data_IF_325610377982
#
_entry.id   IF_325610377982
#
_cell.length_a   1.000
_cell.length_b   1.000
_cell.length_c   1.000
_cell.angle_alpha   90.00
_cell.angle_beta   90.00
_cell.angle_gamma   90.00
#
_symmetry.space_group_name_H-M   'P 1'
#
loop_
_entity.id
_entity.type
_entity.pdbx_description
1 polymer ?
#
# COMPACT_ATOMS: atom_id res chain seq x y z
N UNK A 1 72.96 -30.74 2.23
CA UNK A 1 71.55 -31.26 1.64
C UNK A 1 71.03 -29.32 2.01
N UNK A 2 70.54 -28.53 1.02
CA UNK A 2 70.32 -28.53 -0.75
C UNK A 2 68.38 -29.31 -0.43
N UNK A 3 68.01 -27.78 -0.85
CA UNK A 3 66.50 -27.39 -1.37
C UNK A 3 65.63 -28.16 -1.22
N UNK A 4 64.36 -28.10 -0.91
CA UNK A 4 63.86 -26.67 -2.16
C UNK A 4 63.00 -25.86 -1.28
N UNK A 5 63.03 -24.60 -1.90
CA UNK A 5 61.96 -23.16 -1.79
C UNK A 5 62.42 -22.41 -2.45
N UNK A 6 62.27 -22.49 -3.86
CA UNK A 6 62.74 -21.45 -5.23
C UNK A 6 62.12 -21.77 -5.88
N UNK A 7 61.08 -20.62 -7.24
CA UNK A 7 60.49 -20.22 -8.04
C UNK A 7 58.55 -20.68 -7.94
N UNK A 8 57.69 -19.36 -7.98
CA UNK A 8 57.94 -18.27 -9.26
C UNK A 8 57.50 -17.04 -8.74
N UNK A 9 58.17 -16.14 -9.17
CA UNK A 9 57.75 -14.68 -8.80
C UNK A 9 58.48 -13.91 -9.89
N UNK A 10 57.60 -13.12 -11.19
CA UNK A 10 57.99 -12.12 -12.16
C UNK A 10 58.31 -12.84 -13.08
N UNK A 11 57.27 -12.30 -14.22
CA UNK A 11 57.70 -12.15 -15.52
C UNK A 11 57.20 -10.81 -16.15
N UNK A 12 57.51 -9.86 -16.51
CA UNK A 12 57.74 -8.56 -17.38
C UNK A 12 56.80 -7.90 -17.52
N UNK A 13 57.20 -6.27 -16.60
CA UNK A 13 56.47 -5.22 -17.78
C UNK A 13 57.18 -4.67 -19.17
N UNK A 14 56.56 -4.66 -20.09
CA UNK A 14 57.22 -3.47 -20.84
C UNK A 14 56.32 -3.80 -22.48
N UNK A 15 56.47 -2.55 -23.32
CA UNK A 15 55.64 -2.01 -24.16
C UNK A 15 54.40 -1.42 -24.15
N UNK A 16 54.21 -0.25 -23.78
CA UNK A 16 53.28 0.95 -24.61
C UNK A 16 53.68 0.91 -25.55
N UNK A 17 52.32 1.14 -26.73
CA UNK A 17 52.59 1.95 -28.32
C UNK A 17 51.17 2.12 -28.58
N UNK A 18 50.81 3.35 -29.05
CA UNK A 18 49.85 3.68 -30.11
C UNK A 18 48.55 4.06 -29.66
N UNK A 19 47.92 4.77 -29.11
CA UNK A 19 46.27 5.54 -29.32
C UNK A 19 46.35 5.67 -30.99
N UNK A 20 44.91 6.35 -31.52
CA UNK A 20 44.34 7.03 -31.79
C UNK A 20 42.60 7.42 -31.38
N UNK A 21 42.39 8.27 -30.43
CA UNK A 21 41.25 9.12 -30.63
C UNK A 21 39.87 8.54 -31.36
N UNK A 22 38.76 8.91 -30.85
CA UNK A 22 37.76 10.17 -31.32
C UNK A 22 36.85 10.12 -30.51
N UNK A 23 37.02 10.81 -29.54
CA UNK A 23 35.92 11.94 -29.35
C UNK A 23 34.94 11.77 -28.04
N UNK A 24 35.08 13.15 -27.85
CA UNK A 24 35.08 14.24 -27.45
C UNK A 24 32.96 14.50 -27.31
N UNK A 25 32.58 14.98 -26.93
CA UNK A 25 33.36 16.53 -25.90
C UNK A 25 32.63 16.24 -24.27
N UNK A 26 33.78 16.51 -22.83
CA UNK A 26 32.90 17.47 -21.90
C UNK A 26 32.53 18.87 -22.10
N UNK A 27 33.10 19.70 -21.50
CA UNK A 27 31.92 20.64 -20.34
C UNK A 27 31.95 21.92 -20.09
N UNK A 28 31.18 22.57 -19.31
CA UNK A 28 31.70 23.82 -18.70
C UNK A 28 30.00 24.29 -18.38
N UNK A 29 29.50 24.62 -16.92
CA UNK A 29 29.90 25.67 -16.69
C UNK A 29 29.62 27.67 -16.93
N UNK A 30 28.66 27.74 -16.47
CA UNK A 30 27.86 29.27 -16.56
C UNK A 30 26.60 29.07 -16.94
N UNK A 31 25.35 29.31 -15.78
CA UNK A 31 24.27 30.30 -16.19
C UNK A 31 23.38 29.96 -14.96
N UNK A 32 23.64 30.75 -13.91
CA UNK A 32 22.25 30.94 -12.89
C UNK A 32 21.45 31.80 -13.82
N UNK A 33 20.12 31.23 -13.74
CA UNK A 33 18.93 31.77 -14.24
C UNK A 33 18.06 31.28 -13.12
N UNK A 34 17.19 32.07 -12.44
CA UNK A 34 16.06 32.12 -12.03
C UNK A 34 14.80 31.58 -12.88
N UNK A 35 14.27 30.98 -12.45
CA UNK A 35 12.41 30.55 -13.24
C UNK A 35 11.62 31.98 -12.33
N UNK A 36 11.37 33.00 -13.42
CA UNK A 36 10.49 34.32 -12.61
C UNK A 36 8.87 33.68 -12.55
N UNK A 37 8.62 33.52 -11.01
CA UNK A 37 7.26 34.04 -11.32
C UNK A 37 6.93 34.78 -11.65
N UNK A 38 5.85 34.30 -13.04
CA UNK A 38 4.85 35.49 -13.65
C UNK A 38 3.77 34.58 -14.50
N UNK A 39 2.93 34.12 -13.87
CA UNK A 39 1.65 34.52 -14.69
C UNK A 39 0.01 34.39 -13.67
N UNK A 40 -0.37 35.17 -13.24
CA UNK A 40 -1.40 34.55 -13.25
C UNK A 40 -2.83 34.44 -13.71
N UNK A 41 -3.43 33.32 -13.65
CA UNK A 41 -4.53 33.16 -14.34
C UNK A 41 -5.85 32.30 -13.50
N UNK A 42 -6.53 33.63 -13.26
CA UNK A 42 -7.42 33.48 -12.78
C UNK A 42 -8.48 33.41 -13.71
N UNK A 43 -9.19 32.16 -14.35
CA UNK A 43 -10.06 31.80 -14.97
C UNK A 43 -11.55 32.99 -14.12
N UNK A 44 -11.57 34.00 -15.30
CA UNK A 44 -12.89 35.07 -14.85
C UNK A 44 -14.05 33.93 -15.50
N UNK A 45 -15.21 33.43 -14.77
CA UNK A 45 -16.60 33.15 -14.56
C UNK A 45 -17.51 34.36 -14.58
N UNK A 46 -17.78 34.99 -15.34
CA UNK A 46 -19.07 35.85 -15.89
C UNK A 46 -20.59 35.08 -16.51
N UNK A 47 -21.28 35.30 -15.46
CA UNK A 47 -22.92 35.27 -15.97
C UNK A 47 -23.57 34.29 -16.59
N UNK A 48 -24.70 34.12 -16.09
CA UNK A 48 -26.28 34.55 -15.36
C UNK A 48 -26.90 33.36 -14.42
N UNK A 49 -28.02 34.33 -13.95
CA UNK A 49 -28.80 33.41 -13.34
C UNK A 49 -29.73 33.35 -13.87
N UNK A 50 -31.23 32.68 -14.49
CA UNK A 50 -32.60 32.49 -14.71
C UNK A 50 -33.46 32.12 -14.09
N UNK A 51 -33.99 32.81 -13.26
CA UNK A 51 -35.67 32.81 -12.45
C UNK A 51 -36.50 32.19 -12.87
N UNK A 52 -36.76 31.28 -11.87
CA UNK A 52 -37.97 30.94 -11.67
C UNK A 52 -39.03 30.54 -12.64
N UNK A 53 -39.37 29.11 -12.19
CA UNK A 53 -40.94 28.77 -12.61
C UNK A 53 -41.36 27.51 -11.49
N UNK A 54 -42.23 27.77 -11.00
CA UNK A 54 -43.06 26.90 -10.31
C UNK A 54 -44.28 26.41 -11.39
N UNK A 55 -45.54 25.22 -11.12
CA UNK A 55 -46.35 25.08 -9.58
C UNK A 55 -45.87 23.44 -10.22
N UNK A 56 -47.27 22.31 -9.49
CA UNK A 56 -47.56 22.52 -8.29
C UNK A 56 -47.91 21.04 -7.45
N UNK A 57 -48.00 21.35 -6.05
CA UNK A 57 -48.67 20.62 -4.76
C UNK A 57 -49.17 19.80 -5.13
N UNK A 58 -48.61 17.53 -5.21
CA UNK A 58 -49.21 16.80 -4.87
C UNK A 58 -48.92 16.01 -3.94
N UNK A 59 -49.72 15.65 -2.86
CA UNK A 59 -49.72 14.98 -2.08
C UNK A 59 -49.07 13.51 -1.91
N UNK A 60 -48.12 13.47 -1.32
CA UNK A 60 -47.44 11.95 -1.13
C UNK A 60 -46.90 12.09 0.36
N UNK A 61 -47.20 11.95 1.61
CA UNK A 61 -46.86 11.26 2.91
C UNK A 61 -46.05 9.90 3.16
N UNK A 62 -44.34 11.02 3.09
CA UNK A 62 -43.59 10.17 3.27
C UNK A 62 -42.85 10.71 4.58
N UNK A 63 -42.38 9.32 5.28
CA UNK A 63 -41.79 10.02 6.86
C UNK A 63 -40.86 10.69 6.89
N UNK A 64 -40.58 11.86 6.98
CA UNK A 64 -39.50 12.61 7.12
C UNK A 64 -38.73 12.81 8.75
N UNK A 65 -37.94 11.74 9.00
CA UNK A 65 -36.50 11.98 9.72
C UNK A 65 -35.87 12.70 9.22
N UNK A 66 -35.50 13.87 8.50
CA UNK A 66 -34.38 14.19 8.11
C UNK A 66 -33.45 14.30 8.87
N UNK A 67 -32.42 13.65 9.16
CA UNK A 67 -31.22 13.94 10.20
C UNK A 67 -30.60 14.85 9.30
N UNK A 68 -29.91 16.10 10.33
CA UNK A 68 -29.83 17.26 9.45
C UNK A 68 -28.13 16.88 9.05
N UNK A 69 -27.80 17.42 7.72
CA UNK A 69 -26.39 17.02 6.98
C UNK A 69 -25.02 16.92 7.40
N UNK A 70 -25.89 17.72 9.00
CA UNK A 70 -24.52 17.92 9.52
C UNK A 70 -23.93 16.40 10.29
N UNK A 71 -24.87 15.63 10.70
CA UNK A 71 -24.38 14.24 11.00
C UNK A 71 -23.91 13.77 9.88
N UNK A 72 -23.84 13.72 8.43
CA UNK A 72 -23.21 13.28 7.34
C UNK A 72 -22.29 13.57 6.86
N UNK A 73 -21.14 14.50 7.58
CA UNK A 73 -20.11 15.11 7.78
C UNK A 73 -19.30 14.72 8.84
N UNK A 74 -19.56 14.01 9.93
CA UNK A 74 -18.56 13.00 10.59
C UNK A 74 -19.05 11.32 10.41
N UNK A 75 -18.85 10.97 9.58
CA UNK A 75 -18.75 9.37 9.39
C UNK A 75 -17.33 8.62 10.06
N UNK A 76 -17.30 8.48 11.30
CA UNK A 76 -16.38 8.26 12.13
C UNK A 76 -15.43 6.98 11.97
N UNK A 77 -16.47 6.00 11.13
CA UNK A 77 -15.89 4.54 10.88
C UNK A 77 -15.56 4.48 9.09
N UNK A 78 -15.91 6.18 8.51
CA UNK A 78 -15.54 6.12 6.66
C UNK A 78 -13.93 6.96 6.68
N UNK A 79 -13.05 7.09 7.53
CA UNK A 79 -11.61 7.93 7.12
C UNK A 79 -10.83 7.84 6.38
N UNK A 80 -10.85 6.42 6.00
CA UNK A 80 -10.47 5.68 5.21
C UNK A 80 -10.94 5.72 3.57
N UNK A 81 -12.27 6.24 3.36
CA UNK A 81 -12.08 6.19 2.06
C UNK A 81 -12.62 7.55 1.33
N UNK A 82 -10.63 8.03 1.47
CA UNK A 82 -10.34 9.03 0.27
C UNK A 82 -10.96 8.51 -1.10
N UNK A 83 -12.01 9.42 -1.81
CA UNK A 83 -11.88 9.40 -3.41
C UNK A 83 -10.52 8.84 -4.12
N UNK A 84 -10.35 7.87 -4.26
CA UNK A 84 -9.22 7.35 -4.97
C UNK A 84 -8.63 8.55 -5.70
N UNK A 85 -6.94 9.04 -5.01
CA UNK A 85 -6.18 10.01 -6.02
C UNK A 85 -6.44 10.23 -7.61
N UNK A 86 -6.78 11.22 -8.37
CA UNK A 86 -6.57 11.46 -9.79
C UNK A 86 -5.60 10.62 -10.44
N UNK A 87 -4.48 10.55 -9.65
CA UNK A 87 -2.81 10.83 -9.94
C UNK A 87 -2.91 8.94 -10.42
N UNK A 88 -3.73 8.09 -9.29
CA UNK A 88 -3.83 6.52 -9.70
C UNK A 88 -4.91 6.18 -10.73
N UNK A 89 -5.56 6.76 -11.72
CA UNK A 89 -6.06 6.36 -12.54
C UNK A 89 -6.00 7.29 -13.78
N UNK A 90 -4.84 8.04 -13.45
CA UNK A 90 -3.77 8.26 -14.95
C UNK A 90 -2.33 7.47 -14.91
N UNK A 91 -1.80 7.07 -14.39
CA UNK A 91 -0.74 5.78 -13.87
C UNK A 91 -1.48 5.02 -15.14
N UNK A 92 -2.92 4.30 -14.53
CA UNK A 92 -3.03 3.27 -14.93
C UNK A 92 -3.65 3.51 -16.27
N UNK A 93 -4.59 4.55 -16.94
CA UNK A 93 -4.56 4.88 -18.45
C UNK A 93 -3.34 4.47 -18.93
N UNK A 94 -2.21 5.34 -18.41
CA UNK A 94 -1.09 5.45 -19.32
C UNK A 94 -0.52 3.92 -19.51
N UNK A 95 -0.50 2.86 -18.58
CA UNK A 95 -0.16 1.80 -18.34
C UNK A 95 -0.54 1.17 -19.35
N UNK A 96 -2.05 1.10 -19.65
CA UNK A 96 -3.12 0.54 -20.55
C UNK A 96 -2.86 1.05 -21.73
N UNK A 97 -2.15 2.06 -22.09
CA UNK A 97 -1.86 2.50 -23.33
C UNK A 97 -0.61 1.96 -23.86
N UNK A 98 0.00 1.56 -23.09
CA UNK A 98 1.37 1.73 -23.24
C UNK A 98 1.20 0.06 -23.87
N UNK A 99 0.24 -0.72 -23.48
CA UNK A 99 0.75 -2.22 -23.17
C UNK A 99 -0.13 -2.39 -24.62
N UNK A 100 -1.53 -1.77 -24.89
CA UNK A 100 -2.07 -2.02 -25.95
C UNK A 100 -1.31 -1.15 -27.02
N UNK A 101 -0.66 -0.39 -26.90
CA UNK A 101 0.62 0.21 -28.18
C UNK A 101 1.32 -0.84 -28.34
N UNK A 102 2.02 -1.78 -28.06
CA UNK A 102 2.63 -2.82 -28.66
C UNK A 102 2.09 -4.17 -28.84
N UNK A 103 0.63 -4.24 -28.80
CA UNK A 103 -0.23 -5.07 -29.63
C UNK A 103 -0.57 -6.16 -28.19
N UNK A 104 0.02 -5.56 -26.92
CA UNK A 104 -0.75 -6.80 -26.00
C UNK A 104 -1.76 -6.78 -25.28
N UNK A 105 -2.17 -7.79 -24.37
CA UNK A 105 -3.28 -7.81 -24.09
C UNK A 105 -2.87 -7.58 -22.26
N UNK A 106 -3.74 -6.80 -21.37
CA UNK A 106 -3.32 -6.90 -19.72
C UNK A 106 -3.39 -8.06 -18.86
N UNK A 107 -2.33 -8.66 -18.23
CA UNK A 107 -2.72 -10.15 -17.70
C UNK A 107 -3.90 -10.52 -17.31
N UNK A 108 -4.60 -11.75 -17.06
CA UNK A 108 -5.89 -12.60 -16.16
C UNK A 108 -4.99 -12.65 -15.12
N UNK A 109 -6.31 -12.66 -14.26
CA UNK A 109 -5.90 -13.43 -12.78
C UNK A 109 -5.27 -14.91 -13.22
N UNK A 110 -4.65 -15.44 -12.61
CA UNK A 110 -4.00 -17.03 -12.19
C UNK A 110 -5.03 -17.32 -11.17
N UNK A 111 -5.17 -18.65 -11.49
CA UNK A 111 -5.66 -19.67 -10.02
C UNK A 111 -5.16 -19.89 -9.34
N UNK A 112 -5.55 -20.21 -8.39
CA UNK A 112 -4.87 -20.86 -6.89
C UNK A 112 -5.22 -20.59 -5.29
N UNK A 113 -5.20 -21.18 -4.42
CA UNK A 113 -5.05 -20.64 -3.15
C UNK A 113 -4.01 -20.25 -2.48
N UNK A 114 -4.29 -19.10 -1.65
CA UNK A 114 -3.20 -18.55 -0.66
C UNK A 114 -2.78 -19.52 0.22
N UNK A 115 -1.82 -19.60 1.24
CA UNK A 115 -1.54 -20.13 2.57
C UNK A 115 -2.43 -19.99 2.85
N UNK A 116 -2.03 -21.36 4.05
CA UNK A 116 -2.89 -20.61 5.51
C UNK A 116 -2.13 -19.96 6.22
N UNK A 117 -3.41 -19.52 7.63
CA UNK A 117 -2.65 -18.92 8.43
C UNK A 117 -3.12 -19.62 10.01
N UNK A 118 -2.71 -18.92 11.36
CA UNK A 118 -2.74 -20.10 12.40
C UNK A 118 -3.90 -19.70 12.80
N UNK A 119 -4.54 -18.59 12.61
CA UNK A 119 -5.68 -18.10 13.36
C UNK A 119 -5.60 -18.07 15.27
N UNK A 120 -4.27 -17.20 15.15
CA UNK A 120 -4.19 -17.11 16.96
C UNK A 120 -4.61 -16.66 17.38
N UNK A 121 -4.75 -16.38 18.95
CA UNK A 121 -5.64 -15.67 20.11
C UNK A 121 -5.02 -15.47 20.57
N UNK A 122 -5.04 -13.89 21.27
CA UNK A 122 -4.09 -13.23 22.13
C UNK A 122 -5.52 -12.40 23.07
N UNK A 123 -4.60 -11.54 24.16
CA UNK A 123 -5.60 -10.51 24.82
C UNK A 123 -6.72 -11.10 25.55
N UNK A 124 -6.52 -12.33 26.12
CA UNK A 124 -7.62 -13.40 26.96
C UNK A 124 -8.73 -13.85 25.99
N UNK A 125 -8.62 -14.02 24.56
CA UNK A 125 -9.60 -14.25 23.73
C UNK A 125 -10.55 -12.89 23.27
N UNK A 126 -9.79 -11.39 23.21
CA UNK A 126 -10.33 -10.31 22.78
C UNK A 126 -9.80 -10.12 21.43
N UNK A 127 -8.41 -10.81 21.09
CA UNK A 127 -8.28 -10.62 20.41
C UNK A 127 -8.08 -11.98 19.26
N UNK A 128 -8.68 -12.12 17.63
CA UNK A 128 -8.35 -13.23 17.26
C UNK A 128 -7.16 -12.40 15.96
N UNK A 129 -6.54 -13.69 15.79
CA UNK A 129 -5.18 -13.61 14.36
C UNK A 129 -5.94 -14.36 12.99
N UNK A 130 -4.89 -13.12 12.00
CA UNK A 130 -4.75 -13.95 10.80
C UNK A 130 -5.64 -15.40 10.65
N UNK A 131 -6.69 -15.20 9.55
CA UNK A 131 -7.26 -16.25 9.29
C UNK A 131 -6.98 -16.81 7.89
N UNK A 132 -7.42 -17.92 7.28
CA UNK A 132 -7.22 -18.30 6.18
C UNK A 132 -8.22 -17.54 5.19
N UNK A 133 -9.46 -17.51 5.81
CA UNK A 133 -10.01 -16.63 5.28
C UNK A 133 -10.06 -14.82 4.96
N UNK A 134 -8.94 -14.71 5.86
CA UNK A 134 -8.90 -13.21 5.61
C UNK A 134 -7.42 -13.00 4.62
N UNK A 135 -6.48 -13.73 4.56
CA UNK A 135 -5.75 -13.92 3.73
C UNK A 135 -5.67 -14.63 1.95
N UNK A 136 -6.96 -15.30 2.13
CA UNK A 136 -7.58 -15.23 0.36
C UNK A 136 -8.01 -14.10 0.40
N UNK A 137 -8.88 -13.36 1.05
CA UNK A 137 -9.69 -12.02 0.64
C UNK A 137 -8.57 -11.27 0.11
N UNK A 138 -7.41 -11.07 0.74
CA UNK A 138 -6.50 -10.35 0.37
C UNK A 138 -5.89 -10.48 -0.68
N UNK A 139 -5.59 -12.11 -0.85
CA UNK A 139 -4.69 -12.37 -2.09
C UNK A 139 -5.54 -11.73 -3.56
N UNK A 140 -6.78 -12.45 -3.64
CA UNK A 140 -7.64 -12.10 -4.10
C UNK A 140 -8.14 -10.44 -4.93
N UNK A 141 -8.44 -10.28 -3.77
CA UNK A 141 -8.38 -8.76 -4.31
C UNK A 141 -7.31 -7.87 -4.25
N UNK A 142 -6.05 -8.11 -4.33
CA UNK A 142 -4.98 -7.38 -4.43
C UNK A 142 -4.80 -8.18 -5.78
N UNK A 143 -4.59 -9.40 -5.91
CA UNK A 143 -4.54 -9.80 -7.54
C UNK A 143 -5.77 -9.61 -8.47
N UNK A 144 -6.94 -9.05 -8.32
CA UNK A 144 -7.72 -8.18 -8.93
C UNK A 144 -6.91 -7.03 -9.21
N UNK A 145 -7.16 -6.01 -8.34
CA UNK A 145 -6.15 -4.34 -8.40
C UNK A 145 -5.24 -4.85 -9.31
N UNK A 146 -4.19 -5.72 -8.99
CA UNK A 146 -3.07 -5.66 -10.48
C UNK A 146 -3.42 -5.98 -11.73
N UNK A 147 -4.04 -6.82 -11.71
CA UNK A 147 -4.87 -7.24 -13.21
C UNK A 147 -5.31 -5.91 -13.64
N UNK A 148 -6.26 -5.35 -12.73
CA UNK A 148 -7.34 -4.40 -13.53
C UNK A 148 -6.25 -3.15 -13.73
N UNK A 149 -4.94 -2.86 -12.97
CA UNK A 149 -4.51 -1.98 -13.72
C UNK A 149 -2.88 -2.91 -14.21
N UNK A 150 -3.41 -3.62 -14.86
CA UNK A 150 -2.48 -4.03 -16.39
C UNK A 150 -1.02 -4.47 -15.38
N UNK A 151 -1.08 -4.62 -14.24
CA UNK A 151 0.38 -5.88 -13.57
C UNK A 151 0.06 -7.15 -13.57
N UNK A 152 1.16 -7.92 -13.59
CA UNK A 152 1.07 -9.15 -13.83
C UNK A 152 0.93 -9.65 -11.89
N UNK A 153 0.16 -10.13 -12.39
CA UNK A 153 -0.40 -11.08 -10.62
C UNK A 153 0.44 -11.55 -10.07
N UNK A 154 0.44 -11.79 -9.04
CA UNK A 154 1.66 -12.79 -7.87
C UNK A 154 0.72 -13.91 -7.87
N UNK A 155 1.75 -14.81 -7.78
CA UNK A 155 0.92 -16.83 -7.81
C UNK A 155 -0.05 -16.62 -6.27
N UNK A 156 -0.75 -17.04 -6.34
CA UNK A 156 -1.73 -16.94 -4.99
C UNK A 156 -1.11 -18.07 -4.23
N UNK A 157 -0.25 -19.00 -4.25
CA UNK A 157 0.19 -19.48 -3.22
C UNK A 157 2.27 -18.58 -2.34
N UNK A 158 2.35 -17.32 -2.98
CA UNK A 158 3.46 -16.59 -2.84
C UNK A 158 2.49 -15.52 -2.02
N UNK A 159 1.08 -15.20 -1.97
CA UNK A 159 0.45 -15.24 -0.39
C UNK A 159 0.93 -15.73 0.93
N UNK A 160 1.56 -14.84 1.83
CA UNK A 160 2.49 -15.67 2.97
C UNK A 160 1.65 -14.88 4.45
N UNK A 161 1.57 -15.68 5.30
CA UNK A 161 1.13 -15.25 6.51
C UNK A 161 2.51 -14.80 7.09
N UNK A 162 2.73 -13.97 7.85
CA UNK A 162 3.77 -13.39 8.89
C UNK A 162 3.59 -13.34 9.99
N UNK A 163 4.40 -14.20 10.66
CA UNK A 163 3.84 -14.36 12.48
C UNK A 163 4.39 -13.02 12.89
N UNK A 164 5.70 -12.24 12.49
CA UNK A 164 6.47 -10.98 13.09
C UNK A 164 5.51 -9.81 13.20
N UNK A 165 4.88 -9.95 11.35
CA UNK A 165 4.14 -8.89 11.62
C UNK A 165 2.66 -9.05 12.28
N UNK A 166 2.19 -9.74 12.52
CA UNK A 166 1.17 -10.29 13.48
C UNK A 166 1.26 -10.20 14.57
N UNK A 167 2.56 -10.44 15.45
CA UNK A 167 3.07 -10.47 16.98
C UNK A 167 3.55 -8.40 17.28
N UNK A 168 3.21 -7.95 16.17
CA UNK A 168 3.49 -6.25 15.92
C UNK A 168 1.70 -6.21 15.90
N UNK A 169 0.62 -6.99 15.40
CA UNK A 169 -0.44 -5.77 15.20
C UNK A 169 -1.19 -6.53 16.60
N UNK A 170 -1.18 -7.51 17.38
CA UNK A 170 -1.02 -8.07 18.52
C UNK A 170 -1.01 -7.04 19.74
N UNK A 171 0.56 -6.55 19.57
CA UNK A 171 0.71 -6.08 20.22
C UNK A 171 -0.21 -4.57 20.29
N UNK A 172 -0.54 -4.01 19.44
CA UNK A 172 -1.10 -2.58 19.25
C UNK A 172 -2.66 -3.10 19.81
N UNK A 173 -2.96 -4.45 19.28
CA UNK A 173 -4.35 -4.56 19.91
C UNK A 173 -4.55 -4.89 21.08
N UNK A 174 -3.24 -5.47 22.55
CA UNK A 174 -2.64 -5.06 23.56
C UNK A 174 -3.16 -4.24 24.30
N UNK A 175 -2.95 -2.82 23.59
CA UNK A 175 -2.61 -1.97 24.25
C UNK A 175 -3.75 -1.78 25.05
N UNK A 176 -3.89 -1.70 26.70
CA UNK A 176 -5.02 -0.81 27.49
C UNK A 176 -5.58 0.41 27.39
N UNK A 177 -6.06 0.54 26.19
CA UNK A 177 -6.23 1.84 26.00
C UNK A 177 -7.95 1.70 25.50
N UNK A 178 -9.31 2.82 25.42
CA UNK A 178 -10.31 2.79 24.76
C UNK A 178 -10.41 3.34 23.47
N UNK A 179 -9.43 3.68 23.45
CA UNK A 179 -9.08 4.46 21.72
C UNK A 179 -7.97 3.62 20.84
N UNK A 180 -8.60 2.91 19.97
CA UNK A 180 -8.11 1.87 19.18
C UNK A 180 -6.70 2.74 17.92
N UNK A 181 -6.38 3.52 18.07
CA UNK A 181 -5.69 4.66 17.59
C UNK A 181 -4.04 4.96 18.89
N UNK A 182 -4.17 4.52 19.93
CA UNK A 182 -3.63 4.87 21.14
C UNK A 182 -2.24 4.41 20.74
N UNK A 183 -2.14 2.70 20.22
CA UNK A 183 -0.74 2.11 19.93
C UNK A 183 -0.49 2.22 18.55
N UNK A 184 -1.07 2.39 17.99
CA UNK A 184 -1.25 2.32 16.54
C UNK A 184 -0.28 3.14 15.43
N UNK A 185 0.39 2.57 15.09
CA UNK A 185 1.62 2.95 14.11
C UNK A 185 2.93 2.18 14.00
N UNK A 186 3.62 2.77 13.33
CA UNK A 186 4.89 2.06 12.46
C UNK A 186 5.91 2.25 13.47
N UNK A 187 6.91 1.38 13.53
CA UNK A 187 7.81 0.83 14.61
C UNK A 187 8.71 2.16 14.80
N UNK A 188 8.56 2.12 16.25
CA UNK A 188 8.77 3.79 17.34
C UNK A 188 7.16 4.12 17.96
N UNK A 189 5.82 3.74 17.29
CA UNK A 189 4.86 3.97 18.25
C UNK A 189 4.73 3.18 19.75
N UNK A 190 4.15 4.03 20.94
CA UNK A 190 4.45 3.55 21.93
C UNK A 190 2.75 3.04 22.71
N UNK A 191 2.83 1.95 23.42
CA UNK A 191 1.43 1.52 24.16
C UNK A 191 1.13 3.10 25.14
N UNK A 192 -0.01 2.67 25.18
CA UNK A 192 -0.32 3.72 26.54
C UNK A 192 0.27 3.18 28.28
N UNK A 193 0.19 2.39 28.08
CA UNK A 193 1.22 1.10 29.58
C UNK A 193 2.99 1.13 29.13
N UNK A 194 2.82 1.82 28.31
CA UNK A 194 4.77 1.90 28.19
C UNK A 194 5.25 0.22 27.87
N UNK A 195 4.69 -0.66 27.09
CA UNK A 195 5.13 -1.99 27.06
C UNK A 195 6.09 -1.97 25.82
N UNK A 196 7.51 -2.08 25.83
CA UNK A 196 7.88 -2.06 24.48
C UNK A 196 7.71 -2.36 23.00
N UNK A 197 7.63 -2.09 22.37
CA UNK A 197 7.29 -2.55 20.90
C UNK A 197 7.92 -4.22 20.35
N UNK A 198 7.20 -5.07 19.94
CA UNK A 198 7.76 -6.37 19.02
C UNK A 198 7.33 -6.09 18.23
N UNK A 199 7.74 -7.86 17.40
CA UNK A 199 7.47 -7.61 15.66
C UNK A 199 8.09 -7.02 14.90
N UNK A 200 7.63 -6.94 13.57
CA UNK A 200 7.78 -6.62 12.24
C UNK A 200 7.01 -5.47 11.72
N UNK A 201 7.53 -3.98 11.30
CA UNK A 201 7.00 -3.38 10.17
C UNK A 201 5.99 -4.00 8.92
N UNK A 202 5.01 -3.02 8.12
CA UNK A 202 4.45 -3.06 7.33
C UNK A 202 4.23 -1.73 6.54
N UNK A 203 2.82 -1.96 5.67
CA UNK A 203 1.96 -1.33 5.18
C UNK A 203 1.10 -1.28 6.05
N UNK A 204 0.43 -0.17 7.15
CA UNK A 204 -0.43 -0.53 8.00
C UNK A 204 -2.04 0.37 7.21
N UNK A 205 -2.80 -1.01 7.57
CA UNK A 205 -4.06 -0.42 7.26
C UNK A 205 -5.48 -1.31 8.74
N UNK A 206 -6.55 -0.51 8.80
CA UNK A 206 -7.78 -1.28 9.18
C UNK A 206 -8.62 -0.24 9.71
N UNK A 207 -9.40 -0.67 10.36
CA UNK A 207 -10.48 -0.29 10.72
C UNK A 207 -12.08 -0.68 11.70
N UNK A 208 -13.10 -0.20 11.34
CA UNK A 208 -14.30 -1.26 11.60
C UNK A 208 -14.68 -1.79 10.72
N UNK A 209 -15.27 -2.98 10.27
CA UNK A 209 -15.72 -3.04 8.98
C UNK A 209 -14.57 -3.61 8.38
N UNK A 210 -13.47 -3.41 8.60
CA UNK A 210 -12.08 -4.48 7.83
C UNK A 210 -12.52 -5.49 6.87
N UNK A 211 -11.75 -6.22 6.05
CA UNK A 211 -11.60 -7.27 5.28
C UNK A 211 -10.49 -7.28 5.25
N UNK A 212 -9.09 -8.44 4.82
CA UNK A 212 -8.25 -8.61 3.77
C UNK A 212 -8.48 -7.48 2.23
N UNK A 213 -9.72 -7.99 2.03
CA UNK A 213 -10.18 -6.90 0.43
C UNK A 213 -10.02 -5.58 0.69
N UNK A 214 -10.55 -5.45 1.38
CA UNK A 214 -10.98 -3.95 1.92
C UNK A 214 -9.60 -2.92 2.15
N UNK A 215 -8.81 -3.77 3.13
CA UNK A 215 -7.42 -3.12 3.22
C UNK A 215 -6.25 -3.35 1.96
N UNK A 216 -6.74 -4.02 1.13
CA UNK A 216 -5.73 -4.52 -0.20
C UNK A 216 -6.28 -2.60 -1.50
N UNK A 217 -7.98 -2.49 -1.18
CA UNK A 217 -7.79 -1.17 -1.80
C UNK A 217 -7.68 -0.31 -1.25
N UNK A 218 -7.48 0.36 -0.04
CA UNK A 218 -6.99 1.41 1.03
C UNK A 218 -5.43 1.25 0.76
N UNK A 219 -4.71 0.38 0.65
CA UNK A 219 -3.41 0.39 0.24
C UNK A 219 -2.87 1.05 -1.34
N UNK A 220 -3.84 0.38 -2.31
CA UNK A 220 -4.03 0.51 -3.70
C UNK A 220 -3.91 1.78 -3.70
N UNK A 221 -5.31 2.88 -2.60
CA UNK A 221 -5.69 4.55 -3.18
C UNK A 221 -4.64 4.78 -2.55
N UNK A 222 -3.67 4.52 -1.80
CA UNK A 222 -2.70 5.55 -0.79
C UNK A 222 -1.28 5.50 -1.98
N UNK A 223 -1.05 6.92 -2.11
CA UNK A 223 0.32 6.45 -3.37
C UNK A 223 1.39 5.93 -2.55
N UNK A 224 1.61 6.19 -1.69
CA UNK A 224 3.16 5.77 -0.79
C UNK A 224 2.63 4.08 -0.42
N UNK A 225 1.76 3.69 0.02
CA UNK A 225 1.40 2.41 0.39
C UNK A 225 1.36 1.40 -1.28
N UNK A 226 0.91 2.30 -2.08
CA UNK A 226 0.81 1.58 -3.59
C UNK A 226 2.09 1.15 -3.92
N UNK A 227 2.85 2.29 -3.97
CA UNK A 227 4.28 2.15 -4.41
C UNK A 227 5.10 1.22 -3.78
N UNK A 228 4.71 1.02 -2.82
CA UNK A 228 5.62 0.35 -1.38
C UNK A 228 5.07 -1.29 -1.59
N UNK A 229 4.46 -1.70 -1.64
CA UNK A 229 3.74 -2.82 -1.51
C UNK A 229 3.09 -3.36 -2.97
N UNK A 230 2.49 -2.71 -4.00
CA UNK A 230 1.84 -2.55 -5.42
C UNK A 230 2.81 -3.07 -6.38
N UNK A 231 4.20 -2.32 -6.09
CA UNK A 231 5.09 -1.64 -6.90
C UNK A 231 5.27 -1.90 -8.49
N UNK A 232 4.49 -0.96 -8.67
CA UNK A 232 3.85 -0.97 -10.11
C UNK A 232 5.18 -0.85 -11.20
N UNK A 233 5.98 -0.21 -10.45
CA UNK A 233 7.17 -0.03 -11.80
C UNK A 233 8.62 -1.18 -11.88
N UNK A 234 7.80 -2.46 -11.37
CA UNK A 234 8.78 -3.23 -10.85
C UNK A 234 9.03 -4.39 -12.13
N UNK A 235 10.20 -4.30 -12.70
CA UNK A 235 10.56 -4.94 -14.05
C UNK A 235 11.05 -6.40 -13.82
N UNK A 236 11.37 -6.56 -12.35
CA UNK A 236 11.82 -8.31 -12.45
C UNK A 236 10.89 -9.37 -12.34
N UNK A 237 11.06 -10.43 -12.63
CA UNK A 237 10.03 -11.78 -12.46
C UNK A 237 9.17 -12.01 -10.85
N UNK A 238 7.91 -11.70 -11.40
CA UNK A 238 6.96 -11.69 -10.02
C UNK A 238 6.55 -13.02 -9.86
N UNK A 239 7.31 -14.32 -10.31
CA UNK A 239 6.95 -15.37 -10.13
C UNK A 239 7.83 -15.61 -8.64
N UNK A 240 9.06 -14.80 -8.45
CA UNK A 240 9.90 -15.13 -7.26
C UNK A 240 9.30 -13.71 -6.12
N UNK A 241 8.48 -13.42 -6.43
CA UNK A 241 7.61 -12.54 -5.40
C UNK A 241 6.64 -13.15 -4.51
N UNK A 242 6.82 -12.66 -3.13
CA UNK A 242 5.74 -13.39 -1.97
C UNK A 242 5.84 -11.42 -1.33
N UNK A 243 3.89 -11.95 -1.32
CA UNK A 243 3.15 -11.06 -0.70
C UNK A 243 3.12 -11.54 0.38
N UNK A 244 3.61 -10.78 1.71
CA UNK A 244 3.52 -11.10 3.46
C UNK A 244 2.16 -10.39 3.77
N UNK A 245 1.16 -11.04 4.69
CA UNK A 245 0.32 -10.25 4.72
C UNK A 245 0.10 -10.99 6.24
N UNK A 246 -0.27 -10.02 7.48
CA UNK A 246 -1.34 -10.32 8.83
C UNK A 246 -2.32 -9.59 9.08
N UNK A 247 -3.36 -9.76 9.65
CA UNK A 247 -4.46 -9.57 9.97
C UNK A 247 -4.57 -9.44 12.05
N UNK A 248 -5.06 -8.84 12.53
CA UNK A 248 -5.66 -9.01 13.71
C UNK A 248 -7.35 -8.13 13.95
N UNK A 249 -8.14 -8.88 14.39
CA UNK A 249 -9.63 -8.84 14.92
C UNK A 249 -9.25 -8.36 16.58
N UNK A 250 -10.32 -7.44 16.57
CA UNK A 250 -10.78 -7.13 18.26
C UNK A 250 -9.39 -6.24 18.78
N UNK A 251 -9.74 -5.75 20.07
CA UNK A 251 -8.88 -5.28 20.59
C UNK A 251 -8.95 -5.90 21.86
N UNK A 252 -8.18 -5.27 23.06
CA UNK A 252 -8.50 -5.37 25.06
C UNK A 252 -8.54 -3.53 24.62
N UNK A 253 -9.69 -3.39 26.04
CA UNK A 253 -9.47 -1.86 26.36
C UNK A 253 -9.55 -2.15 27.37
N UNK A 254 -9.73 -0.84 28.22
CA UNK A 254 -9.99 -0.70 29.75
C UNK A 254 -11.41 -1.08 30.73
N UNK A 255 -12.27 0.11 29.77
CA UNK A 255 -13.42 -0.14 29.61
C UNK A 255 -14.45 -1.00 28.97
N UNK A 256 -14.32 -1.00 27.78
CA UNK A 256 -14.40 -1.64 26.76
C UNK A 256 -13.34 -2.67 25.45
N UNK A 257 -13.76 -3.76 25.64
CA UNK A 257 -13.01 -4.40 24.70
C UNK A 257 -13.50 -3.87 23.30
N UNK A 258 -12.43 -3.57 21.95
CA UNK A 258 -12.52 -3.01 20.35
C UNK A 258 -13.78 -4.41 19.88
N UNK A 259 -14.57 -4.13 19.32
CA UNK A 259 -15.35 -4.75 18.69
C UNK A 259 -14.63 -5.94 17.35
N UNK A 260 -15.53 -7.05 17.65
CA UNK A 260 -14.56 -8.61 16.88
C UNK A 260 -14.51 -8.20 15.52
N UNK A 261 -15.46 -6.92 14.85
CA UNK A 261 -15.04 -6.64 13.15
C UNK A 261 -13.61 -5.28 13.05
N UNK A 262 -13.57 -5.06 14.32
CA UNK A 262 -12.27 -3.70 14.03
C UNK A 262 -10.98 -4.93 13.50
N UNK A 263 -10.36 -4.62 12.51
CA UNK A 263 -9.48 -4.79 11.86
C UNK A 263 -8.56 -4.36 12.13
N UNK A 264 -6.99 -4.82 12.24
CA UNK A 264 -5.67 -4.40 12.26
C UNK A 264 -4.99 -4.86 11.06
N UNK A 265 -4.25 -4.72 10.01
CA UNK A 265 -3.78 -4.99 8.82
C UNK A 265 -2.47 -4.43 8.90
N UNK A 266 -1.42 -5.99 8.45
CA UNK A 266 0.21 -5.36 8.11
C UNK A 266 0.45 -6.22 6.67
N UNK A 267 1.04 -5.56 5.64
CA UNK A 267 1.24 -6.19 4.58
C UNK A 267 2.82 -5.57 3.73
N UNK A 268 3.50 -6.57 3.20
CA UNK A 268 4.92 -6.37 2.71
C UNK A 268 5.16 -7.00 1.65
N UNK A 269 5.78 -6.28 0.61
CA UNK A 269 6.66 -6.89 -0.39
C UNK A 269 7.59 -7.48 -0.28
N UNK A 270 7.64 -8.90 -0.68
CA UNK A 270 9.71 -9.26 -0.45
C UNK A 270 9.79 -10.40 -1.92
N UNK A 271 11.17 -11.04 -1.77
CA UNK A 271 11.06 -12.37 -2.36
C UNK A 271 10.82 -13.72 -1.37
N UNK A 272 10.63 -13.99 -2.29
CA UNK A 272 10.20 -16.01 -2.08
C UNK A 272 12.00 -16.47 -2.22
#
# INVERSE_FOLDING_TARGET
MKRSALLVAAFSVIMTVALPFVGGGGPSLFSATRAQADQAHVPTFASDPLIVAEPPETDARTVTAARPAAELASDTEHLAQRPIPAVAAVETAERRTAVEAVGLACPTAGGGTAATAPARVAGGGAITGTTAADLAAFAAQYNAIRVANCLQPVPSENFRYDSCMEDRLIWMAEDPSDDPLSAWGHMGSVRSDGVPSVGCDGNLAGGSGDTGASVADKWWSSGAHRASLYKPGYEGAIAGVCVYFAATHGGVGTTFNEAPNFMRAAARWGGC
#
